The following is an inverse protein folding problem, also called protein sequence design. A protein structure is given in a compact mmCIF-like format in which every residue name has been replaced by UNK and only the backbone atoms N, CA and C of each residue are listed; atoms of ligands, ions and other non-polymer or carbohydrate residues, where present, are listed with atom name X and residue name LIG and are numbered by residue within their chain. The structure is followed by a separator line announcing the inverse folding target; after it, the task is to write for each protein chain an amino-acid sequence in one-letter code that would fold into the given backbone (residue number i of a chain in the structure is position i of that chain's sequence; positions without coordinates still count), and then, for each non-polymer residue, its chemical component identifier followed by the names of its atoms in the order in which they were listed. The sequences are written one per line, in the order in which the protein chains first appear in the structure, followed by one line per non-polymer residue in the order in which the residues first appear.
data_IF_828130190014
#
_entry.id   IF_828130190014
#
_cell.length_a   1.000
_cell.length_b   1.000
_cell.length_c   1.000
_cell.angle_alpha   90.00
_cell.angle_beta   90.00
_cell.angle_gamma   90.00
#
_symmetry.space_group_name_H-M   'P 1'
#
loop_
_entity.id
_entity.type
_entity.pdbx_description
1 polymer ?
#
# COMPACT_ATOMS: atom_id res chain seq x y z
N UNK A 1 11.31 1.77 -40.04
CA UNK A 1 11.59 1.14 -39.03
C UNK A 1 11.43 1.79 -37.67
N UNK A 2 10.42 1.66 -37.28
CA UNK A 2 10.05 2.66 -35.87
C UNK A 2 10.25 1.23 -34.52
N UNK A 3 11.28 1.12 -34.48
CA UNK A 3 11.82 0.51 -33.23
C UNK A 3 12.21 0.69 -31.44
N UNK A 4 11.35 0.85 -31.25
CA UNK A 4 11.29 1.31 -29.42
C UNK A 4 10.09 0.71 -29.08
N UNK A 5 9.92 -0.40 -28.85
CA UNK A 5 9.67 -0.55 -27.42
C UNK A 5 8.13 0.01 -26.58
N UNK A 6 6.92 -0.15 -27.06
CA UNK A 6 6.13 0.09 -26.01
C UNK A 6 6.15 -1.07 -25.16
N UNK A 7 7.07 -0.29 -23.68
CA UNK A 7 6.82 -1.30 -22.71
C UNK A 7 5.65 -1.10 -21.94
N UNK A 8 4.97 -1.97 -21.39
CA UNK A 8 3.68 -1.67 -19.94
C UNK A 8 4.47 -0.66 -19.34
N UNK A 9 3.86 0.56 -19.10
CA UNK A 9 3.92 1.18 -18.10
C UNK A 9 4.86 2.67 -18.39
N UNK A 10 4.58 3.08 -19.47
CA UNK A 10 4.52 4.87 -19.64
C UNK A 10 3.64 5.57 -20.34
N UNK A 11 3.19 6.41 -18.75
CA UNK A 11 3.09 7.51 -19.04
C UNK A 11 1.66 7.88 -19.54
N UNK A 12 0.91 7.67 -18.65
CA UNK A 12 -0.35 9.09 -18.10
C UNK A 12 -1.68 9.12 -17.77
N UNK A 13 -1.15 7.84 -16.37
CA UNK A 13 -1.87 7.35 -15.57
C UNK A 13 -1.58 7.94 -14.05
N UNK A 14 -2.71 8.40 -13.10
CA UNK A 14 -2.89 9.01 -11.70
C UNK A 14 -2.69 7.69 -10.71
N UNK A 15 -2.86 6.33 -11.35
CA UNK A 15 -3.06 5.12 -10.68
C UNK A 15 -1.68 3.92 -11.25
N UNK A 16 -1.09 3.58 -10.05
CA UNK A 16 -0.10 2.82 -10.36
C UNK A 16 -0.83 1.36 -10.26
N UNK A 17 -0.19 0.23 -11.24
CA UNK A 17 -0.94 -0.94 -10.59
C UNK A 17 -0.18 -1.47 -9.43
N UNK A 18 -1.05 -2.47 -8.79
CA UNK A 18 -0.49 -3.54 -7.90
C UNK A 18 0.92 -3.69 -7.98
N UNK A 19 0.58 -4.62 -8.86
CA UNK A 19 2.67 -5.32 -9.59
C UNK A 19 3.81 -4.36 -9.42
N UNK A 20 2.97 -2.61 -9.92
CA UNK A 20 3.83 -1.82 -9.85
C UNK A 20 4.39 -1.11 -8.29
N UNK A 21 3.77 -1.02 -7.73
CA UNK A 21 3.97 -0.38 -6.25
C UNK A 21 4.56 -1.78 -5.21
N UNK A 22 4.32 -3.16 -5.68
CA UNK A 22 4.66 -4.34 -4.89
C UNK A 22 6.59 -3.68 -5.48
N UNK A 23 6.55 -4.48 -6.64
CA UNK A 23 8.01 -3.71 -6.92
C UNK A 23 9.01 -3.16 -6.16
N UNK A 24 8.22 -1.62 -6.13
CA UNK A 24 9.10 -0.65 -5.79
C UNK A 24 9.15 -0.92 -4.38
N UNK A 25 8.05 -1.17 -3.37
CA UNK A 25 8.38 -2.07 -2.17
C UNK A 25 9.45 -2.81 -1.96
N UNK A 26 9.43 -4.06 -2.70
CA UNK A 26 10.63 -5.09 -2.25
C UNK A 26 11.83 -4.31 -2.72
N UNK A 27 12.13 -4.05 -4.30
CA UNK A 27 12.93 -3.31 -4.45
C UNK A 27 14.03 -1.85 -3.30
N UNK A 28 13.28 -1.07 -3.08
CA UNK A 28 12.98 0.04 -2.33
C UNK A 28 13.82 -0.72 -0.68
N UNK A 29 13.08 -1.63 -0.49
CA UNK A 29 13.84 -2.47 1.12
C UNK A 29 12.63 -1.37 2.37
N UNK A 30 11.42 -1.45 1.73
CA UNK A 30 10.38 -0.31 2.16
C UNK A 30 10.06 -0.86 3.76
N UNK A 31 10.49 -0.41 4.87
CA UNK A 31 9.88 -0.37 5.98
C UNK A 31 8.28 -0.26 6.52
N UNK A 32 7.62 0.60 5.83
CA UNK A 32 6.53 1.62 5.98
C UNK A 32 5.66 1.39 4.43
N UNK A 33 4.75 1.13 3.77
CA UNK A 33 4.28 0.84 3.15
C UNK A 33 2.88 1.71 3.70
N UNK A 34 2.59 3.06 2.59
CA UNK A 34 1.45 3.98 2.73
C UNK A 34 0.47 4.03 1.44
N UNK A 35 -0.72 3.41 1.51
CA UNK A 35 -1.52 3.80 0.09
C UNK A 35 -2.90 4.48 0.46
N UNK A 36 -2.57 5.48 -0.30
CA UNK A 36 -3.46 6.43 -0.55
C UNK A 36 -4.83 6.21 -1.54
N UNK A 37 -6.08 5.77 -1.20
CA UNK A 37 -7.30 5.10 -1.74
C UNK A 37 -8.68 6.54 -1.78
N UNK A 38 -9.08 6.81 -3.13
CA UNK A 38 -9.92 7.93 -2.73
C UNK A 38 -10.82 7.37 -4.20
N UNK A 39 -11.01 6.15 -4.45
CA UNK A 39 -11.60 5.42 -5.71
C UNK A 39 -12.57 4.37 -5.27
N UNK A 40 -12.44 4.07 -3.69
CA UNK A 40 -13.30 3.25 -3.68
C UNK A 40 -12.95 1.63 -4.19
N UNK A 41 -11.91 1.35 -4.84
CA UNK A 41 -11.32 0.56 -5.11
C UNK A 41 -10.17 -0.18 -3.76
N UNK A 42 -10.24 0.14 -3.22
CA UNK A 42 -9.54 -0.83 -1.90
C UNK A 42 -9.63 -2.20 -1.23
N UNK A 43 -11.19 -2.88 -1.81
CA UNK A 43 -11.37 -4.42 -1.53
C UNK A 43 -10.73 -5.13 -2.77
N UNK A 44 -10.31 -4.51 -3.97
CA UNK A 44 -9.40 -5.52 -4.81
C UNK A 44 -7.58 -4.73 -4.88
N UNK A 45 -7.67 -3.62 -4.77
CA UNK A 45 -6.24 -2.84 -4.75
C UNK A 45 -5.64 -3.70 -3.28
N UNK A 46 -5.72 -3.56 -2.34
CA UNK A 46 -5.30 -3.62 -1.06
C UNK A 46 -4.86 -5.70 -1.01
N UNK A 47 -5.88 -6.29 -1.38
CA UNK A 47 -5.91 -7.51 -1.24
C UNK A 47 -4.35 -7.83 -2.44
N UNK A 48 -4.58 -7.32 -3.93
CA UNK A 48 -3.47 -7.62 -4.91
C UNK A 48 -1.88 -6.82 -4.10
N UNK A 49 -1.93 -6.23 -3.46
CA UNK A 49 -0.88 -5.79 -2.91
C UNK A 49 -0.03 -6.57 -2.11
N UNK A 50 -1.24 -6.69 -0.68
CA UNK A 50 -0.89 -8.03 0.41
C UNK A 50 -0.20 -8.88 -0.46
N UNK A 51 -1.20 -9.80 -1.00
CA UNK A 51 -0.76 -10.97 -1.80
C UNK A 51 1.05 -11.03 -2.37
N UNK A 52 0.73 -9.68 -3.50
CA UNK A 52 2.61 -9.59 -4.00
C UNK A 52 2.95 -9.50 -2.90
N UNK A 53 3.39 -8.78 -1.73
CA UNK A 53 4.12 -8.70 -0.89
C UNK A 53 4.72 -10.03 -0.21
N UNK A 54 3.65 -10.67 -0.03
CA UNK A 54 3.76 -11.83 0.28
C UNK A 54 4.14 -13.00 -0.67
N UNK A 55 4.02 -12.75 -1.60
CA UNK A 55 5.02 -13.53 -2.98
C UNK A 55 6.21 -13.25 -2.67
N UNK A 56 6.50 -12.06 -2.62
CA UNK A 56 8.28 -11.79 -2.01
C UNK A 56 8.06 -11.83 -0.90
N UNK A 57 8.28 -12.24 0.15
CA UNK A 57 8.33 -12.43 1.22
C UNK A 57 8.84 -11.21 1.97
N UNK A 58 7.84 -9.88 1.80
CA UNK A 58 8.34 -8.54 1.89
C UNK A 58 7.43 -8.43 3.08
N UNK A 59 6.26 -8.89 2.87
CA UNK A 59 4.92 -8.45 3.79
C UNK A 59 5.16 -8.48 5.11
N UNK A 60 5.65 -9.61 5.81
CA UNK A 60 6.01 -9.97 7.26
C UNK A 60 6.94 -8.77 7.81
N UNK A 61 8.04 -7.94 7.16
CA UNK A 61 8.61 -6.87 7.20
C UNK A 61 8.39 -5.30 6.67
N UNK A 62 7.01 -5.36 6.20
CA UNK A 62 6.60 -4.13 5.75
C UNK A 62 5.53 -3.60 6.59
N UNK A 63 5.10 -2.93 7.43
CA UNK A 63 4.02 -1.94 7.87
C UNK A 63 3.21 -1.34 6.88
N UNK A 64 1.96 -1.76 6.50
CA UNK A 64 0.98 -1.74 5.59
C UNK A 64 0.06 -0.73 6.40
N UNK A 65 -0.24 0.51 5.72
CA UNK A 65 -0.82 1.46 6.43
C UNK A 65 -1.92 2.08 5.73
N UNK A 66 -2.99 2.20 5.33
CA UNK A 66 -3.78 2.79 4.38
C UNK A 66 -4.60 3.68 4.97
N UNK A 67 -4.84 4.78 3.92
CA UNK A 67 -5.77 6.35 4.21
C UNK A 67 -6.51 6.19 2.94
N UNK A 68 -7.86 7.07 3.31
CA UNK A 68 -8.55 7.20 2.13
C UNK A 68 -10.17 7.89 2.85
N UNK A 69 -11.15 7.31 2.10
CA UNK A 69 -12.65 6.90 2.28
C UNK A 69 -13.08 5.62 1.93
N UNK A 70 -12.91 5.01 3.37
CA UNK A 70 -13.15 3.77 3.44
C UNK A 70 -14.42 3.72 4.37
N UNK A 71 -15.43 2.75 4.11
CA UNK A 71 -16.63 2.26 4.91
C UNK A 71 -15.73 1.53 5.75
N UNK A 72 -16.52 1.88 7.15
CA UNK A 72 -16.26 1.24 8.75
C UNK A 72 -15.90 -0.14 8.42
N UNK A 73 -17.18 -0.90 7.70
CA UNK A 73 -17.20 -2.22 7.51
C UNK A 73 -16.30 -2.91 6.08
N UNK A 74 -15.69 -2.24 5.65
CA UNK A 74 -14.46 -2.86 4.81
C UNK A 74 -13.28 -2.39 5.64
N UNK A 75 -12.93 -1.52 6.29
CA UNK A 75 -12.09 -1.56 7.61
C UNK A 75 -11.41 -2.83 8.29
N UNK A 76 -12.63 -3.25 8.68
CA UNK A 76 -12.43 -4.72 9.44
C UNK A 76 -12.00 -5.91 8.46
N UNK A 77 -12.79 -5.63 7.32
CA UNK A 77 -11.93 -6.82 6.34
C UNK A 77 -10.59 -6.64 6.02
N UNK A 78 -9.99 -4.96 5.89
CA UNK A 78 -8.81 -5.12 5.71
C UNK A 78 -7.68 -5.12 6.66
N UNK A 79 -8.15 -4.93 8.01
CA UNK A 79 -7.39 -5.21 8.67
C UNK A 79 -7.27 -7.19 9.17
N UNK A 80 -8.34 -7.45 8.70
CA UNK A 80 -8.00 -8.87 8.70
C UNK A 80 -7.13 -9.66 7.30
N UNK A 81 -6.97 -8.84 6.94
CA UNK A 81 -5.79 -8.90 6.04
C UNK A 81 -4.55 -8.50 6.15
N UNK A 82 -4.40 -8.14 7.17
CA UNK A 82 -3.25 -7.65 7.36
C UNK A 82 -2.66 -6.10 7.19
N UNK A 83 -3.33 -5.10 6.96
CA UNK A 83 -3.42 -3.86 7.09
C UNK A 83 -3.28 -3.23 8.35
N UNK A 84 -2.18 -2.57 8.74
CA UNK A 84 -1.74 -2.78 10.00
C UNK A 84 -3.33 -1.20 10.88
N UNK A 85 -3.41 -0.44 10.14
CA UNK A 85 -4.43 0.50 10.66
C UNK A 85 -5.24 1.62 9.13
N UNK A 86 -6.17 2.13 8.88
CA UNK A 86 -7.13 2.91 8.31
C UNK A 86 -7.14 4.23 8.50
N UNK A 87 -6.50 5.07 7.97
CA UNK A 87 -6.83 6.12 8.38
C UNK A 87 -7.81 6.75 7.40
N UNK A 88 -8.71 7.18 7.72
CA UNK A 88 -10.16 7.39 7.24
C UNK A 88 -9.97 9.11 7.32
N UNK A 89 -11.13 9.85 6.88
CA UNK A 89 -11.26 11.32 6.64
C UNK A 89 -11.30 11.80 8.32
N UNK A 90 -10.10 13.06 8.60
CA UNK A 90 -10.08 13.44 9.28
C UNK A 90 -8.72 13.42 10.33
N UNK A 91 -8.45 11.88 9.98
CA UNK A 91 -7.64 11.33 10.93
C UNK A 91 -6.15 12.46 11.10
N UNK A 92 -5.51 12.43 11.95
CA UNK A 92 -4.58 13.77 12.10
C UNK A 92 -3.32 13.36 11.83
N UNK A 93 -2.38 14.31 11.15
CA UNK A 93 -1.08 13.88 10.77
C UNK A 93 -0.56 13.57 12.52
N UNK A 94 -0.74 13.81 13.23
CA UNK A 94 0.13 13.41 14.62
C UNK A 94 -0.22 11.77 15.09
N UNK A 95 -1.23 12.05 14.90
CA UNK A 95 -2.14 10.56 14.88
C UNK A 95 -1.00 9.59 14.04
N UNK A 96 -1.33 9.89 12.70
CA UNK A 96 -0.68 9.03 11.62
C UNK A 96 1.08 8.46 12.02
N UNK A 97 2.00 10.32 12.91
CA UNK A 97 3.19 9.76 12.68
C UNK A 97 3.65 9.03 14.17
N UNK A 98 2.82 9.36 15.02
CA UNK A 98 2.57 8.20 16.41
C UNK A 98 2.42 7.25 16.35
N UNK A 99 1.41 6.39 15.36
CA UNK A 99 1.10 5.08 15.08
C UNK A 99 2.62 4.74 13.99
N UNK A 100 2.82 5.21 13.13
CA UNK A 100 4.30 4.46 12.38
C UNK A 100 5.51 4.79 13.10
N UNK A 101 5.53 5.46 14.20
CA UNK A 101 6.42 5.35 15.50
C UNK A 101 6.67 4.34 16.71
N UNK A 102 5.50 3.63 16.19
CA UNK A 102 4.97 2.64 17.48
C UNK A 102 5.16 0.82 17.36
N UNK A 103 4.90 1.10 15.54
CA UNK A 103 4.28 0.11 14.91
C UNK A 103 5.47 -0.13 13.68
N UNK A 104 6.23 0.72 13.49
CA UNK A 104 7.50 0.73 12.30
C UNK A 104 8.46 -0.74 12.50
N UNK A 105 8.78 -1.20 11.86
CA UNK A 105 10.02 -2.35 12.28
C UNK A 105 10.99 -1.93 13.11
N UNK A 106 11.71 -1.88 13.90
CA UNK A 106 12.93 -1.87 14.26
C UNK A 106 14.01 -2.26 13.18
N UNK A 107 14.74 -1.82 12.52
CA UNK A 107 16.38 -2.41 11.90
C UNK A 107 17.14 -1.99 12.62
N UNK A 108 18.13 -3.35 13.18
CA UNK A 108 19.43 -3.41 14.13
C UNK A 108 20.32 -2.56 13.02
#
# INVERSE_FOLDING_TARGET
MCGHECQPGTADDPVRAPEEIVQAAVQEDVDVLGISILSGAHDTLIPEIIDGLTEYDAFDDTLVIVGGIIPDEDEDELEELGVAEVFGPGASMAEMIEFVRENAPERE
#
